data_IF_109165857489
#
_entry.id   IF_109165857489
#
_cell.length_a   1.000
_cell.length_b   1.000
_cell.length_c   1.000
_cell.angle_alpha   90.00
_cell.angle_beta   90.00
_cell.angle_gamma   90.00
#
_symmetry.space_group_name_H-M   'P 1'
#
loop_
_entity.id
_entity.type
_entity.pdbx_description
1 polymer ?
#
# COMPACT_ATOMS: atom_id res chain seq x y z
N UNK A 1 -15.09 -28.37 -35.88
CA UNK A 1 -15.06 -27.02 -35.68
C UNK A 1 -15.86 -26.53 -34.82
N UNK A 2 -15.59 -25.58 -34.12
CA UNK A 2 -16.72 -24.37 -34.04
C UNK A 2 -16.54 -24.62 -31.92
N UNK A 3 -15.76 -24.60 -31.27
CA UNK A 3 -15.74 -24.23 -29.77
C UNK A 3 -15.66 -23.01 -29.53
N UNK A 4 -17.22 -22.43 -29.12
CA UNK A 4 -17.08 -20.81 -28.67
C UNK A 4 -16.24 -20.04 -27.70
N UNK A 5 -16.34 -18.77 -28.01
CA UNK A 5 -15.37 -18.16 -27.03
C UNK A 5 -16.30 -17.76 -25.96
N UNK A 6 -15.91 -17.68 -24.81
CA UNK A 6 -16.70 -17.83 -24.07
C UNK A 6 -15.35 -16.30 -23.17
N UNK A 7 -16.72 -15.17 -23.13
CA UNK A 7 -16.98 -14.28 -22.01
C UNK A 7 -14.90 -13.43 -21.98
N UNK A 8 -15.16 -11.63 -22.66
CA UNK A 8 -14.62 -10.63 -22.44
C UNK A 8 -15.28 -10.31 -21.26
N UNK A 9 -15.15 -10.33 -20.26
CA UNK A 9 -15.42 -9.58 -19.15
C UNK A 9 -15.14 -8.05 -19.42
N UNK A 10 -16.15 -7.43 -20.14
CA UNK A 10 -16.47 -6.08 -20.10
C UNK A 10 -16.35 -5.02 -19.11
N UNK A 11 -15.47 -4.34 -18.71
CA UNK A 11 -15.13 -3.41 -17.65
C UNK A 11 -16.37 -2.41 -17.58
N UNK A 12 -17.02 -1.95 -16.45
CA UNK A 12 -17.92 -0.88 -16.20
C UNK A 12 -17.40 0.32 -17.06
N UNK A 13 -18.10 0.59 -17.74
CA UNK A 13 -17.56 2.38 -18.36
C UNK A 13 -17.51 2.78 -16.88
N UNK A 14 -16.80 3.64 -16.75
CA UNK A 14 -16.08 4.38 -15.32
C UNK A 14 -17.01 6.06 -15.61
N UNK A 15 -17.49 6.39 -14.36
CA UNK A 15 -17.93 7.97 -14.99
C UNK A 15 -17.17 9.00 -14.75
N UNK A 16 -15.71 8.67 -15.09
CA UNK A 16 -14.97 9.69 -15.08
C UNK A 16 -15.04 10.76 -16.52
N UNK A 17 -16.27 11.66 -16.16
CA UNK A 17 -16.76 12.57 -17.16
C UNK A 17 -15.88 13.67 -16.97
N UNK A 18 -14.97 13.98 -17.35
CA UNK A 18 -14.50 15.47 -17.90
C UNK A 18 -13.48 15.87 -16.90
N UNK A 19 -12.56 15.57 -16.56
CA UNK A 19 -10.83 15.81 -16.10
C UNK A 19 -9.98 14.49 -15.79
N UNK A 20 -8.75 14.42 -17.25
CA UNK A 20 -7.48 14.12 -17.63
C UNK A 20 -7.78 12.40 -17.22
N UNK A 21 -7.71 11.54 -17.80
CA UNK A 21 -6.97 10.25 -17.67
C UNK A 21 -6.24 10.08 -16.31
N UNK A 22 -6.01 8.94 -15.48
CA UNK A 22 -5.39 8.97 -14.01
C UNK A 22 -3.87 8.71 -15.21
N UNK A 23 -2.95 9.28 -14.21
CA UNK A 23 -1.11 8.77 -14.55
C UNK A 23 -0.87 8.28 -13.75
N UNK A 24 -0.15 7.11 -14.14
CA UNK A 24 0.73 6.22 -13.27
C UNK A 24 2.07 6.88 -12.71
N UNK A 25 2.31 6.54 -11.75
CA UNK A 25 3.80 6.58 -11.42
C UNK A 25 4.07 5.54 -10.89
N UNK A 26 5.51 4.75 -11.29
CA UNK A 26 5.36 3.32 -10.90
C UNK A 26 6.79 3.03 -10.29
N UNK A 27 7.04 2.63 -8.66
CA UNK A 27 8.39 2.69 -8.81
C UNK A 27 8.53 1.49 -8.60
N UNK A 28 10.24 1.59 -9.53
CA UNK A 28 11.00 0.30 -9.82
C UNK A 28 11.36 -0.33 -8.71
N UNK A 29 11.94 -0.77 -7.92
CA UNK A 29 12.70 -1.44 -6.76
C UNK A 29 13.91 -2.26 -7.34
N UNK A 30 13.86 -2.94 -8.51
CA UNK A 30 14.82 -3.56 -9.34
C UNK A 30 14.76 -3.77 -10.78
N UNK A 31 16.00 -3.33 -11.39
CA UNK A 31 15.90 -2.96 -13.27
C UNK A 31 15.22 -4.59 -13.58
N UNK A 32 15.24 -5.39 -12.83
CA UNK A 32 15.06 -6.78 -13.48
C UNK A 32 13.88 -7.09 -13.90
N UNK A 33 12.80 -5.74 -13.60
CA UNK A 33 11.12 -6.08 -13.70
C UNK A 33 11.09 -5.13 -14.80
N UNK A 34 11.57 -3.93 -15.21
CA UNK A 34 11.03 -3.39 -16.59
C UNK A 34 10.84 -3.75 -17.13
N UNK A 35 11.31 -4.92 -18.07
CA UNK A 35 10.71 -5.34 -19.32
C UNK A 35 9.39 -6.10 -19.15
N UNK A 36 8.90 -6.20 -18.12
CA UNK A 36 7.59 -7.01 -17.79
C UNK A 36 6.59 -5.90 -17.17
N UNK A 37 7.06 -5.27 -17.11
CA UNK A 37 6.40 -3.89 -16.35
C UNK A 37 5.97 -3.09 -17.71
N UNK A 38 7.08 -2.64 -18.35
CA UNK A 38 6.82 -2.13 -19.83
C UNK A 38 6.11 -2.46 -20.94
N UNK A 39 6.06 -3.93 -20.63
CA UNK A 39 5.33 -4.57 -21.81
C UNK A 39 3.77 -4.83 -21.29
N UNK A 40 3.57 -4.76 -19.66
CA UNK A 40 2.38 -4.73 -19.20
C UNK A 40 2.16 -3.27 -19.60
N UNK A 41 2.40 -2.40 -19.25
CA UNK A 41 2.17 -0.34 -19.45
C UNK A 41 1.51 -0.43 -21.27
N UNK A 42 2.49 -1.23 -22.36
CA UNK A 42 1.97 -1.11 -23.72
C UNK A 42 0.57 -2.12 -23.53
N UNK A 43 0.45 -3.03 -23.67
CA UNK A 43 -0.92 -3.90 -23.74
C UNK A 43 -1.93 -3.63 -23.08
N UNK A 44 -2.06 -2.40 -21.84
CA UNK A 44 -3.29 -1.71 -21.26
C UNK A 44 -3.22 -0.58 -21.36
N UNK A 45 -2.82 -0.21 -22.50
CA UNK A 45 -2.30 1.10 -22.67
C UNK A 45 -2.05 2.45 -21.99
N UNK A 46 -1.66 1.90 -20.51
CA UNK A 46 -1.32 2.46 -19.49
C UNK A 46 -0.31 4.03 -19.73
N UNK A 47 -1.43 5.03 -19.28
CA UNK A 47 0.03 6.65 -19.11
C UNK A 47 0.28 5.89 -17.67
N UNK A 48 1.60 5.83 -17.87
CA UNK A 48 2.26 5.26 -16.96
C UNK A 48 3.99 5.47 -16.68
N UNK A 49 4.51 6.39 -15.73
CA UNK A 49 5.97 6.47 -15.92
C UNK A 49 6.23 5.39 -15.28
N UNK A 50 7.69 4.97 -15.05
CA UNK A 50 8.43 4.13 -14.57
C UNK A 50 9.83 4.90 -13.69
N UNK A 51 9.61 5.02 -12.13
CA UNK A 51 11.02 5.53 -11.73
C UNK A 51 11.52 4.61 -10.80
N UNK A 52 12.95 5.05 -11.45
CA UNK A 52 13.98 4.51 -10.47
C UNK A 52 14.87 5.22 -9.69
N UNK A 53 14.61 6.58 -9.52
CA UNK A 53 15.11 7.35 -8.28
C UNK A 53 13.87 8.41 -7.97
N UNK A 54 14.40 9.51 -6.99
CA UNK A 54 13.30 9.88 -6.20
C UNK A 54 12.19 9.48 -5.91
N UNK A 55 12.19 7.95 -5.49
CA UNK A 55 10.97 7.53 -5.04
C UNK A 55 10.21 7.92 -4.03
N UNK A 56 10.64 8.64 -2.80
CA UNK A 56 10.28 9.41 -1.98
C UNK A 56 9.44 10.32 -2.36
N UNK A 57 9.73 11.52 -3.27
CA UNK A 57 9.19 12.55 -3.70
C UNK A 57 7.81 11.95 -4.89
N UNK A 58 7.96 10.64 -5.22
CA UNK A 58 6.66 10.23 -6.10
C UNK A 58 5.50 9.80 -5.34
N UNK A 59 6.20 9.38 -4.17
CA UNK A 59 5.54 8.83 -3.16
C UNK A 59 4.38 10.08 -2.47
N UNK A 60 5.61 11.22 -1.95
CA UNK A 60 4.72 12.40 -1.50
C UNK A 60 3.95 13.21 -2.45
N UNK A 61 3.75 12.93 -3.35
CA UNK A 61 3.59 13.80 -4.57
C UNK A 61 1.91 12.95 -4.71
N UNK A 62 1.93 11.74 -4.21
CA UNK A 62 0.65 11.06 -5.48
C UNK A 62 -0.41 11.62 -4.20
N UNK A 63 -1.85 11.52 -5.43
CA UNK A 63 -3.05 11.67 -4.57
C UNK A 63 -3.62 10.69 -3.74
N UNK A 64 -2.95 8.95 -4.31
CA UNK A 64 -3.88 7.82 -3.90
C UNK A 64 -2.50 6.70 -4.28
N UNK A 65 -1.87 6.05 -3.14
CA UNK A 65 -0.90 4.81 -3.56
C UNK A 65 -1.82 3.51 -3.70
N UNK A 66 -1.44 2.51 -4.72
CA UNK A 66 -2.15 1.53 -4.57
C UNK A 66 -0.99 0.42 -4.04
N UNK A 67 -0.76 -0.39 -3.07
CA UNK A 67 0.67 -1.08 -2.63
C UNK A 67 0.21 -2.39 -2.04
N UNK A 68 1.24 -3.54 -2.03
CA UNK A 68 1.27 -4.20 -1.48
C UNK A 68 1.61 -4.25 -0.02
N UNK A 69 1.35 -4.87 1.07
CA UNK A 69 1.55 -5.20 2.14
C UNK A 69 3.32 -5.29 2.77
N UNK A 70 4.02 -3.48 3.31
CA UNK A 70 5.29 -3.80 3.23
C UNK A 70 5.29 -2.11 4.14
N UNK A 71 6.46 -1.97 4.57
CA UNK A 71 7.49 -0.65 4.92
C UNK A 71 6.86 0.70 4.73
N UNK A 72 6.64 0.54 3.05
CA UNK A 72 6.71 1.80 2.18
C UNK A 72 5.39 2.21 3.03
N UNK A 73 3.75 1.20 3.48
CA UNK A 73 2.58 1.52 3.64
C UNK A 73 2.92 3.01 4.88
N UNK A 74 3.90 2.58 5.98
CA UNK A 74 3.61 3.67 7.39
C UNK A 74 4.24 4.81 6.70
N UNK A 75 5.82 4.51 5.65
CA UNK A 75 5.95 6.38 4.74
C UNK A 75 4.56 6.64 4.01
N UNK A 76 4.11 6.32 3.73
CA UNK A 76 2.32 7.04 2.90
C UNK A 76 1.92 7.59 4.12
N UNK A 77 1.60 6.75 5.21
CA UNK A 77 0.68 7.29 6.07
C UNK A 77 1.26 8.39 6.73
N UNK A 78 2.62 8.68 7.29
CA UNK A 78 3.43 9.53 7.29
C UNK A 78 3.68 10.83 6.51
N UNK A 79 3.03 10.28 4.90
CA UNK A 79 3.40 11.33 4.10
C UNK A 79 1.55 11.80 3.83
N UNK A 80 0.97 11.66 4.58
CA UNK A 80 -0.06 11.72 4.63
C UNK A 80 -0.90 11.29 3.04
N UNK A 81 -0.36 10.47 2.32
CA UNK A 81 -1.37 9.60 1.13
C UNK A 81 -1.91 8.35 1.52
N UNK A 82 -3.21 9.02 0.70
CA UNK A 82 -4.25 7.68 0.83
C UNK A 82 -3.71 6.61 0.39
N UNK A 83 -4.34 5.43 0.83
CA UNK A 83 -3.70 3.76 0.29
C UNK A 83 -4.81 2.89 0.24
N UNK A 84 -4.71 1.75 -0.89
CA UNK A 84 -4.98 0.81 -0.58
C UNK A 84 -4.22 -0.18 -0.78
N UNK A 85 -4.47 -0.90 0.23
CA UNK A 85 -3.32 -2.14 0.71
C UNK A 85 -4.15 -3.71 -0.16
N UNK A 86 -3.11 -3.88 -0.11
CA UNK A 86 -3.50 -5.73 -1.08
C UNK A 86 -2.81 -6.03 -1.00
N UNK A 87 -3.16 -7.67 -0.72
CA UNK A 87 -2.42 -9.19 -0.57
C UNK A 87 -2.61 -10.48 -0.82
N UNK A 88 -2.08 -10.96 -1.77
CA UNK A 88 -2.14 -11.83 -2.06
C UNK A 88 -0.97 -13.45 -1.87
N UNK A 89 -0.93 -14.49 -1.22
CA UNK A 89 0.36 -15.55 -1.17
C UNK A 89 -0.15 -16.12 -2.18
N UNK A 90 1.13 -17.28 -2.22
CA UNK A 90 0.75 -18.30 -2.93
C UNK A 90 -0.20 -18.98 -1.66
N UNK A 91 -0.63 -20.07 -2.72
CA UNK A 91 -1.69 -20.58 -1.42
C UNK A 91 -0.80 -21.84 -1.03
N UNK A 92 0.00 -21.99 -1.56
CA UNK A 92 0.85 -22.87 -0.44
C UNK A 92 1.42 -21.77 1.35
N UNK A 93 2.00 -21.17 0.50
CA UNK A 93 2.17 -20.57 1.95
C UNK A 93 1.07 -19.50 2.57
N UNK A 94 -0.15 -19.71 2.71
CA UNK A 94 -1.20 -19.61 3.04
C UNK A 94 -1.58 -20.50 3.97
N UNK A 95 -1.08 -21.52 3.40
CA UNK A 95 -2.22 -22.84 4.30
C UNK A 95 -0.78 -23.30 5.22
N UNK A 96 0.08 -22.80 4.96
CA UNK A 96 1.49 -23.15 6.08
C UNK A 96 1.09 -22.11 7.55
N UNK A 97 0.97 -20.66 6.98
CA UNK A 97 0.70 -19.59 8.02
C UNK A 97 -0.55 -19.56 8.86
N UNK A 98 -1.47 -20.53 8.08
CA UNK A 98 -2.52 -20.97 8.74
C UNK A 98 -2.80 -22.04 9.73
N UNK A 99 -1.46 -23.00 9.12
CA UNK A 99 -1.49 -23.97 10.15
C UNK A 99 -0.33 -24.01 11.52
N UNK A 100 0.45 -22.89 11.05
CA UNK A 100 1.15 -22.19 12.38
C UNK A 100 0.66 -21.24 13.26
N UNK A 101 -0.80 -20.50 13.26
CA UNK A 101 -1.65 -20.09 13.95
C UNK A 101 -1.17 -18.71 14.06
N UNK A 102 -0.72 -17.49 12.58
CA UNK A 102 -0.59 -16.21 13.00
C UNK A 102 -1.69 -15.41 12.84
N UNK A 103 -2.15 -15.00 14.27
CA UNK A 103 -3.38 -14.48 14.43
C UNK A 103 -3.02 -13.10 14.58
N UNK A 104 -2.45 -12.89 13.59
CA UNK A 104 -2.66 -11.03 13.11
C UNK A 104 -3.36 -10.68 12.54
N UNK A 105 -4.62 -9.73 13.38
CA UNK A 105 -5.66 -8.96 12.68
C UNK A 105 -5.78 -8.07 11.80
N UNK A 106 -4.15 -7.64 11.33
CA UNK A 106 -4.09 -6.53 10.10
C UNK A 106 -2.66 -6.89 9.72
N UNK A 107 -2.25 -6.76 8.39
CA UNK A 107 -1.31 -6.84 7.55
C UNK A 107 0.04 -5.96 7.15
N UNK A 108 -1.20 -4.55 7.52
CA UNK A 108 -0.69 -3.63 6.74
C UNK A 108 0.07 -3.06 8.23
N UNK A 109 1.55 -2.16 8.21
CA UNK A 109 1.83 -1.75 9.43
C UNK A 109 1.13 -0.51 9.77
N UNK A 110 0.03 0.28 9.15
CA UNK A 110 -0.76 1.46 8.98
C UNK A 110 -2.06 0.98 10.48
N UNK A 111 -2.57 -0.11 10.02
CA UNK A 111 -3.25 -1.07 11.08
C UNK A 111 -3.06 -1.54 11.87
N UNK A 112 -1.86 -1.92 11.68
CA UNK A 112 -1.23 -2.74 13.00
C UNK A 112 -0.59 -1.83 13.85
N UNK A 113 -0.20 -0.48 13.87
CA UNK A 113 0.00 0.72 14.85
C UNK A 113 -1.11 1.07 15.58
N UNK A 114 -2.36 0.92 14.71
CA UNK A 114 -3.95 1.28 15.43
C UNK A 114 -4.66 0.63 16.09
N UNK A 115 -4.27 -1.05 15.64
CA UNK A 115 -4.95 -1.91 15.69
C UNK A 115 -6.22 -2.10 15.30
N UNK A 116 -6.84 -0.94 14.42
CA UNK A 116 -8.67 -0.87 13.47
C UNK A 116 -7.41 -0.90 12.05
N UNK A 117 -8.88 -0.90 11.27
CA UNK A 117 -8.63 -0.72 10.05
C UNK A 117 -8.49 0.42 9.55
N UNK A 118 -7.66 1.22 9.24
CA UNK A 118 -7.56 2.61 8.89
C UNK A 118 -7.08 3.31 8.02
N UNK A 119 -6.83 2.34 6.49
CA UNK A 119 -6.54 2.04 5.18
C UNK A 119 -7.26 0.70 5.32
N UNK A 120 -7.92 0.86 4.13
CA UNK A 120 -8.34 -0.38 3.20
C UNK A 120 -7.16 -1.66 3.30
N UNK A 121 -7.43 -2.55 3.54
CA UNK A 121 -6.97 -3.73 2.94
C UNK A 121 -7.46 -5.02 3.02
N UNK A 122 -7.13 -5.30 1.68
CA UNK A 122 -7.81 -5.90 0.52
C UNK A 122 -6.28 -7.63 1.10
N UNK A 123 -7.39 -8.34 1.83
CA UNK A 123 -6.74 -9.91 1.66
C UNK A 123 -7.09 -10.99 0.74
N UNK A 124 -5.74 -11.37 0.00
CA UNK A 124 -6.76 -12.99 -0.48
C UNK A 124 -7.63 -12.77 -1.84
N UNK A 125 -9.21 -13.50 -1.27
CA UNK A 125 -9.85 -13.11 -2.50
C UNK A 125 -10.40 -11.96 -2.41
N UNK A 126 -10.42 -11.26 -1.63
CA UNK A 126 -11.21 -9.78 -1.39
C UNK A 126 -10.01 -8.85 -2.98
N UNK A 127 -8.54 -9.34 -3.04
CA UNK A 127 -7.63 -8.46 -3.74
C UNK A 127 -7.71 -8.89 -4.93
N UNK A 128 -9.45 -8.23 -5.60
CA UNK A 128 -10.06 -8.30 -7.38
C UNK A 128 -9.81 -7.07 -7.54
N UNK A 129 -9.58 -7.17 -8.80
CA UNK A 129 -9.60 -5.86 -9.41
C UNK A 129 -10.61 -4.61 -9.29
N UNK A 130 -11.77 -5.05 -9.28
CA UNK A 130 -12.92 -4.22 -8.76
C UNK A 130 -13.21 -3.81 -7.46
N UNK A 131 -12.75 -4.54 -6.17
CA UNK A 131 -12.65 -4.16 -5.14
C UNK A 131 -11.36 -2.81 -5.19
N UNK A 132 -10.53 -3.27 -5.76
CA UNK A 132 -9.18 -2.07 -5.38
C UNK A 132 -9.66 -1.10 -6.37
N UNK A 133 -9.95 -1.10 -7.26
CA UNK A 133 -10.83 -0.07 -8.38
C UNK A 133 -11.80 0.98 -7.34
N UNK A 134 -12.77 0.05 -6.52
CA UNK A 134 -13.75 0.72 -6.09
C UNK A 134 -13.39 1.59 -4.58
N UNK A 135 -12.36 0.87 -3.93
CA UNK A 135 -11.56 1.46 -2.21
C UNK A 135 -10.66 2.96 -2.89
N UNK A 136 -10.22 2.42 -3.98
CA UNK A 136 -9.30 3.52 -4.64
C UNK A 136 -10.06 4.66 -5.17
N UNK A 137 -11.07 4.58 -6.23
CA UNK A 137 -11.89 5.74 -5.98
C UNK A 137 -12.87 6.01 -5.00
N UNK A 138 -13.23 5.39 -3.84
CA UNK A 138 -14.03 5.76 -2.53
C UNK A 138 -12.52 7.04 -2.09
N UNK A 139 -11.58 6.51 -2.06
CA UNK A 139 -10.37 7.40 -1.63
C UNK A 139 -9.74 8.70 -2.38
N UNK A 140 -9.95 9.17 -3.58
CA UNK A 140 -9.99 9.78 -4.56
C UNK A 140 -11.03 10.95 -4.32
N UNK A 141 -12.20 10.68 -4.70
CA UNK A 141 -13.52 11.00 -5.06
C UNK A 141 -14.31 11.58 -3.98
N UNK A 142 -14.26 10.79 -2.22
CA UNK A 142 -14.82 11.02 -1.37
C UNK A 142 -14.26 12.01 -0.91
N UNK A 143 -14.33 13.16 -0.42
CA UNK A 143 -13.92 13.61 0.42
C UNK A 143 -13.94 13.40 1.87
N UNK A 144 -14.94 12.87 2.48
CA UNK A 144 -15.53 12.66 3.89
C UNK A 144 -14.30 11.44 3.73
N UNK A 145 -14.41 10.39 3.20
CA UNK A 145 -13.48 9.19 3.53
C UNK A 145 -11.94 9.45 3.33
N UNK A 146 -11.93 10.49 2.34
CA UNK A 146 -10.06 11.16 2.74
C UNK A 146 -9.96 11.82 3.53
N UNK A 147 -10.95 12.47 4.18
CA UNK A 147 -10.55 13.32 5.64
C UNK A 147 -10.28 12.83 6.25
N UNK A 148 -11.31 11.14 6.91
CA UNK A 148 -11.18 10.43 7.58
C UNK A 148 -10.06 9.58 7.87
N UNK A 149 -9.23 9.04 6.39
CA UNK A 149 -7.82 8.41 6.43
C UNK A 149 -7.01 9.56 6.63
N UNK A 150 -7.20 11.04 6.40
CA UNK A 150 -5.77 11.66 7.45
C UNK A 150 -6.03 11.96 8.58
N UNK A 151 -7.32 11.90 9.19
CA UNK A 151 -7.54 11.95 10.64
C UNK A 151 -6.69 10.68 11.41
N UNK A 152 -7.40 9.39 11.03
CA UNK A 152 -6.58 8.38 11.28
C UNK A 152 -5.27 7.98 11.54
N UNK A 153 -4.78 8.75 10.26
CA UNK A 153 -3.28 8.92 10.17
C UNK A 153 -2.67 10.00 11.32
N UNK A 154 -3.19 10.96 11.50
CA UNK A 154 -2.93 11.69 12.96
C UNK A 154 -2.75 11.29 13.97
N UNK A 155 -3.93 10.37 14.59
CA UNK A 155 -3.77 9.56 15.63
C UNK A 155 -2.62 8.41 15.65
N UNK A 156 -2.58 7.88 14.00
CA UNK A 156 -1.64 6.68 14.14
C UNK A 156 -0.31 7.46 14.81
N UNK A 157 -0.09 8.61 14.11
CA UNK A 157 1.31 9.31 14.03
C UNK A 157 1.83 9.38 16.14
N UNK A 158 0.38 9.80 16.57
CA UNK A 158 0.90 9.78 18.42
C UNK A 158 0.91 8.49 19.10
N UNK A 159 0.51 7.15 18.39
CA UNK A 159 1.14 6.44 18.81
C UNK A 159 2.45 5.58 18.61
N UNK A 160 2.90 6.63 17.76
CA UNK A 160 4.29 5.92 17.41
C UNK A 160 5.37 6.65 18.18
N UNK A 161 4.70 7.63 19.32
CA UNK A 161 5.52 8.29 19.92
C UNK A 161 6.59 9.47 18.98
N UNK A 162 7.04 10.06 20.22
CA UNK A 162 8.04 11.35 19.90
C UNK A 162 9.44 11.01 19.31
N UNK A 163 10.24 11.99 18.34
CA UNK A 163 11.06 12.28 17.79
C UNK A 163 12.23 11.55 18.42
N UNK A 164 13.46 11.27 18.17
CA UNK A 164 14.68 10.76 19.16
C UNK A 164 14.69 9.69 19.44
N UNK A 165 13.65 8.53 18.64
CA UNK A 165 14.27 7.12 19.27
C UNK A 165 15.41 6.63 19.50
N UNK A 166 16.75 7.07 18.33
CA UNK A 166 17.88 6.87 18.31
C UNK A 166 18.69 7.20 19.60
N UNK A 167 18.34 8.93 19.71
CA UNK A 167 19.08 9.10 21.30
C UNK A 167 18.97 8.52 22.18
N UNK A 168 17.09 8.26 22.55
CA UNK A 168 16.90 7.68 23.63
C UNK A 168 17.44 6.22 23.92
N UNK A 169 17.74 5.30 22.39
CA UNK A 169 18.40 4.10 22.75
C UNK A 169 19.41 4.12 22.89
N UNK A 170 20.42 4.86 22.53
CA UNK A 170 21.63 5.46 22.63
C UNK A 170 21.97 5.73 24.19
N UNK A 171 20.69 6.02 24.53
CA UNK A 171 21.43 6.95 26.39
C UNK A 171 21.00 5.60 26.82
N UNK A 172 19.83 4.62 26.74
CA UNK A 172 19.75 3.69 27.34
C UNK A 172 21.01 2.58 27.73
N UNK A 173 21.33 2.19 26.10
CA UNK A 173 22.72 0.98 26.39
C UNK A 173 23.65 2.03 27.19
N UNK A 174 24.04 3.26 27.14
CA UNK A 174 24.77 3.86 27.45
C UNK A 174 24.85 3.32 29.10
N UNK A 175 23.89 3.75 29.75
CA UNK A 175 22.90 3.87 31.36
C UNK A 175 23.46 2.46 31.46
N UNK A 176 23.48 1.33 30.77
CA UNK A 176 23.07 -0.15 31.20
C UNK A 176 24.81 -0.75 30.86
N UNK A 177 25.89 -0.34 29.98
CA UNK A 177 27.26 -0.53 29.84
C UNK A 177 28.26 0.10 31.19
N UNK A 178 27.65 1.30 31.85
CA UNK A 178 28.15 1.75 32.96
C UNK A 178 27.97 1.12 33.80
N UNK A 179 26.91 0.12 34.20
CA UNK A 179 26.25 -0.65 35.48
C UNK A 179 27.60 -2.27 35.37
N UNK A 180 28.02 -2.59 34.15
CA UNK A 180 28.32 -3.81 34.36
C UNK A 180 30.11 -3.62 34.66
N UNK A 181 30.44 -2.60 34.55
CA UNK A 181 32.00 -2.26 34.93
C UNK A 181 32.52 -1.92 36.65
N UNK A 182 31.49 -2.31 37.47
CA UNK A 182 31.61 -2.68 38.78
C UNK A 182 31.36 -3.98 39.08
#
# INVERSE_FOLDING_TARGET
GGAGEQGKGEFPQSPITNRQSPLFWIPLSLEAYRPAIEAAIRQYGLRATLVTSHTQDVLAAADLAITKSGTVNLELALLNVPQVVFYRVSPLTYWIGRLLKFSIPFMSPPNLVVMRSIVPELLQDQATPENLVKEALELLLDPQKRQETLTNYQEMRQLLGDVGVCDRAAREILLHSDRQSV
#
